data_IF_131720946252
#
_entry.id   IF_131720946252
#
_cell.length_a   1.000
_cell.length_b   1.000
_cell.length_c   1.000
_cell.angle_alpha   90.00
_cell.angle_beta   90.00
_cell.angle_gamma   90.00
#
_symmetry.space_group_name_H-M   'P 1'
#
loop_
_entity.id
_entity.type
_entity.pdbx_description
1 polymer ?
#
# COMPACT_ATOMS: atom_id res chain seq x y z
N UNK A 1 -21.66 -21.16 -19.82
CA UNK A 1 -22.00 -21.86 -18.36
C UNK A 1 -21.40 -19.75 -17.86
N UNK A 2 -22.74 -19.19 -17.30
CA UNK A 2 -23.25 -17.69 -17.41
C UNK A 2 -21.92 -17.09 -16.76
N UNK A 3 -21.24 -16.44 -16.40
CA UNK A 3 -20.78 -15.90 -15.37
C UNK A 3 -22.28 -14.54 -15.22
N UNK A 4 -23.03 -14.27 -14.76
CA UNK A 4 -23.89 -13.74 -14.17
C UNK A 4 -22.94 -12.11 -13.37
N UNK A 5 -22.54 -11.19 -14.13
CA UNK A 5 -21.79 -10.17 -13.35
C UNK A 5 -23.20 -9.35 -12.96
N UNK A 6 -22.67 -9.72 -11.41
CA UNK A 6 -24.03 -8.66 -10.67
C UNK A 6 -23.83 -7.44 -10.71
N UNK A 7 -25.08 -6.10 -11.01
CA UNK A 7 -24.97 -5.15 -11.56
C UNK A 7 -24.12 -4.34 -10.51
N UNK A 8 -22.82 -3.48 -10.71
CA UNK A 8 -22.36 -3.04 -9.91
C UNK A 8 -22.92 -1.78 -9.44
N UNK A 9 -23.47 -1.76 -8.03
CA UNK A 9 -23.88 -0.57 -7.10
C UNK A 9 -23.26 0.72 -7.97
N UNK A 10 -23.68 1.58 -8.18
CA UNK A 10 -22.78 2.96 -7.98
C UNK A 10 -22.61 3.00 -6.34
N UNK A 11 -21.41 3.78 -5.84
CA UNK A 11 -21.30 4.22 -4.66
C UNK A 11 -21.59 5.83 -4.90
N UNK A 12 -22.04 6.68 -3.62
CA UNK A 12 -22.64 7.72 -4.27
C UNK A 12 -21.78 8.31 -2.97
N UNK A 13 -21.31 9.53 -3.53
CA UNK A 13 -20.54 10.00 -2.94
C UNK A 13 -21.99 11.10 -1.72
N UNK A 14 -21.98 10.84 -0.56
CA UNK A 14 -22.63 11.50 0.30
C UNK A 14 -22.38 12.94 1.03
N UNK A 15 -22.55 13.84 0.19
CA UNK A 15 -21.90 15.11 0.15
C UNK A 15 -22.58 15.83 1.78
N UNK A 16 -23.31 15.45 2.14
CA UNK A 16 -23.79 15.80 3.53
C UNK A 16 -22.86 15.17 4.60
N UNK A 17 -22.02 14.06 4.47
CA UNK A 17 -21.43 13.49 5.80
C UNK A 17 -20.02 13.65 5.31
N UNK A 18 -19.38 13.44 6.52
CA UNK A 18 -17.64 13.77 6.37
C UNK A 18 -17.17 13.31 5.15
N UNK A 19 -15.73 13.38 4.45
CA UNK A 19 -15.28 12.70 3.79
C UNK A 19 -14.89 11.87 4.03
N UNK A 20 -14.72 10.04 3.32
CA UNK A 20 -14.03 9.25 4.51
C UNK A 20 -12.20 9.10 4.49
N UNK A 21 -12.10 9.16 5.41
CA UNK A 21 -10.63 9.30 5.84
C UNK A 21 -9.90 8.04 5.00
N UNK A 22 -9.32 7.97 4.11
CA UNK A 22 -8.07 6.46 3.23
C UNK A 22 -6.81 7.01 3.71
N UNK A 23 -6.43 6.02 4.43
CA UNK A 23 -4.48 5.67 4.72
C UNK A 23 -4.47 5.07 3.71
N UNK A 24 -3.18 5.91 3.03
CA UNK A 24 -2.11 4.89 2.37
C UNK A 24 -1.25 4.62 2.71
N UNK A 25 -1.31 3.26 3.00
CA UNK A 25 -0.25 1.94 3.79
C UNK A 25 0.75 1.19 2.91
N UNK A 26 1.71 1.91 3.06
CA UNK A 26 3.03 1.78 2.04
C UNK A 26 3.51 0.29 2.67
N UNK A 27 3.14 -0.30 4.19
CA UNK A 27 3.88 -1.13 4.64
C UNK A 27 5.17 -0.82 5.09
N UNK A 28 4.99 0.26 5.44
CA UNK A 28 7.11 0.55 5.63
C UNK A 28 6.50 1.29 6.81
N UNK A 29 7.28 1.81 8.00
CA UNK A 29 7.65 2.41 9.09
C UNK A 29 7.08 3.38 9.50
N UNK A 30 6.78 4.36 8.91
CA UNK A 30 6.12 5.89 9.13
C UNK A 30 4.74 5.79 8.83
N UNK A 31 4.48 4.42 7.68
CA UNK A 31 2.75 4.65 7.24
C UNK A 31 1.98 3.46 8.75
N UNK A 32 3.05 2.48 9.36
CA UNK A 32 2.69 1.83 10.32
C UNK A 32 2.74 2.41 11.69
N UNK A 33 3.78 3.64 12.24
CA UNK A 33 3.42 4.43 12.87
C UNK A 33 2.31 5.46 13.03
N UNK A 34 1.88 5.95 11.76
CA UNK A 34 0.85 6.56 11.40
C UNK A 34 -0.58 5.68 11.85
N UNK A 35 -0.71 5.02 11.52
CA UNK A 35 -1.57 3.84 11.52
C UNK A 35 -1.91 3.49 12.95
N UNK A 36 -0.83 3.12 13.44
CA UNK A 36 -1.10 3.29 15.36
C UNK A 36 -1.23 3.87 15.89
N UNK A 37 -0.61 5.14 15.73
CA UNK A 37 -1.26 6.59 16.47
C UNK A 37 -2.14 6.80 16.39
N UNK A 38 -2.54 6.90 15.02
CA UNK A 38 -4.58 7.31 14.83
C UNK A 38 -5.33 6.35 15.60
N UNK A 39 -5.13 5.01 15.48
CA UNK A 39 -6.06 3.96 16.01
C UNK A 39 -5.89 3.81 17.51
N UNK A 40 -4.53 4.73 18.14
CA UNK A 40 -4.64 5.02 19.42
C UNK A 40 -5.07 6.41 19.85
N UNK A 41 -5.52 6.97 19.50
CA UNK A 41 -6.50 8.44 19.56
C UNK A 41 -7.34 8.28 19.48
N UNK A 42 -8.09 7.04 19.08
CA UNK A 42 -9.41 6.66 18.41
C UNK A 42 -10.04 7.41 17.17
N UNK A 43 -8.95 7.83 16.54
CA UNK A 43 -9.23 8.49 14.91
C UNK A 43 -8.47 7.85 14.06
N UNK A 44 -8.94 5.97 14.20
CA UNK A 44 -8.69 5.12 13.29
C UNK A 44 -9.43 5.72 11.84
N UNK A 45 -8.76 5.33 10.68
CA UNK A 45 -8.74 5.63 9.48
C UNK A 45 -10.65 4.71 8.82
N UNK A 46 -11.05 5.61 8.77
CA UNK A 46 -12.39 4.35 7.74
C UNK A 46 -11.90 3.46 6.63
N UNK A 47 -10.81 3.72 5.89
CA UNK A 47 -10.46 2.59 5.31
C UNK A 47 -8.91 2.75 4.99
N UNK A 48 -8.15 1.73 4.59
CA UNK A 48 -6.58 1.52 5.02
C UNK A 48 -6.25 0.78 3.14
N UNK A 49 -5.43 1.06 2.84
CA UNK A 49 -5.15 0.41 0.96
C UNK A 49 -3.41 0.21 1.02
N UNK A 50 -3.44 -0.61 0.76
CA UNK A 50 -2.32 -0.97 0.34
C UNK A 50 -1.94 -1.60 -1.20
N UNK A 51 -1.03 -1.46 -1.99
CA UNK A 51 -0.85 -1.79 -3.53
C UNK A 51 0.09 -2.95 -3.11
N UNK A 52 -0.71 -4.16 -3.90
CA UNK A 52 0.57 -5.09 -4.02
C UNK A 52 0.95 -5.38 -5.36
N UNK A 53 2.49 -5.50 -5.49
CA UNK A 53 3.28 -5.14 -6.77
C UNK A 53 2.76 -6.47 -7.25
N UNK A 54 2.54 -7.32 -6.33
CA UNK A 54 3.18 -9.42 -6.91
C UNK A 54 4.38 -9.54 -6.84
N UNK A 55 5.10 -8.86 -6.42
CA UNK A 55 6.52 -8.65 -6.57
C UNK A 55 7.23 -8.82 -4.64
N UNK A 56 6.79 -8.23 -3.52
CA UNK A 56 7.11 -8.42 -2.67
C UNK A 56 8.38 -9.22 -1.83
N UNK A 57 9.29 -8.71 -0.87
CA UNK A 57 9.47 -9.95 -0.03
C UNK A 57 8.74 -10.89 0.21
N UNK A 58 9.16 -11.91 0.69
CA UNK A 58 7.92 -13.11 1.44
C UNK A 58 7.85 -12.87 2.95
N UNK A 59 8.47 -11.91 3.57
CA UNK A 59 8.52 -10.89 4.98
C UNK A 59 7.50 -9.94 5.00
N UNK A 60 7.88 -9.58 4.22
CA UNK A 60 6.49 -8.35 3.85
C UNK A 60 5.20 -9.21 3.78
N UNK A 61 4.71 -9.80 3.07
CA UNK A 61 3.45 -10.94 2.49
C UNK A 61 3.00 -11.39 3.95
N UNK A 62 4.47 -12.27 4.74
CA UNK A 62 4.34 -12.56 6.48
C UNK A 62 3.43 -10.99 7.48
N UNK A 63 3.91 -10.47 7.21
CA UNK A 63 3.68 -8.76 7.98
C UNK A 63 2.67 -8.48 7.31
N UNK A 64 2.06 -8.41 6.21
CA UNK A 64 0.58 -8.16 5.53
C UNK A 64 -0.28 -9.15 6.23
N UNK A 65 0.12 -9.86 6.30
CA UNK A 65 -0.94 -11.16 7.30
C UNK A 65 -1.72 -10.85 8.30
N UNK A 66 0.14 -10.42 9.68
CA UNK A 66 -0.52 -10.08 10.77
C UNK A 66 -0.81 -8.60 11.29
N UNK A 67 -0.61 -7.64 10.22
CA UNK A 67 -0.94 -6.10 10.40
C UNK A 67 -2.41 -6.25 10.11
N UNK A 68 -3.08 -7.18 9.07
CA UNK A 68 -4.24 -7.33 9.09
C UNK A 68 -5.45 -7.87 9.66
N UNK A 69 -4.80 -8.77 10.62
CA UNK A 69 -5.40 -9.36 11.41
C UNK A 69 -5.39 -8.31 12.74
N UNK A 70 -4.59 -7.51 13.21
CA UNK A 70 -4.32 -6.34 14.14
C UNK A 70 -5.22 -5.06 14.08
N UNK A 71 -5.67 -5.09 12.16
CA UNK A 71 -6.31 -4.19 11.82
C UNK A 71 -8.33 -4.65 11.84
N UNK A 72 -8.50 -5.75 11.70
CA UNK A 72 -9.39 -6.76 12.13
C UNK A 72 -10.30 -6.52 13.15
N UNK A 73 -9.32 -6.50 13.89
CA UNK A 73 -9.18 -6.88 15.59
C UNK A 73 -9.97 -5.29 16.14
N UNK A 74 -9.10 -4.34 15.54
CA UNK A 74 -10.20 -3.22 16.05
C UNK A 74 -10.92 -2.76 15.07
N UNK A 75 -11.73 -3.22 13.90
CA UNK A 75 -12.79 -2.84 13.25
C UNK A 75 -12.18 -2.29 11.86
N UNK A 76 -11.01 -1.65 12.02
CA UNK A 76 -10.16 -1.07 10.94
C UNK A 76 -10.34 -1.99 9.36
N UNK A 77 -11.36 -1.22 8.55
CA UNK A 77 -11.21 -1.77 7.23
C UNK A 77 -9.87 -1.62 6.27
N UNK A 78 -9.40 -2.86 5.79
CA UNK A 78 -7.99 -2.83 5.31
C UNK A 78 -8.42 -3.82 3.44
N UNK A 79 -8.25 -3.39 2.66
CA UNK A 79 -8.27 -3.48 1.22
C UNK A 79 -6.15 -3.79 0.53
N UNK A 80 -5.81 -4.83 0.01
CA UNK A 80 -5.00 -4.77 -0.52
C UNK A 80 -5.53 -4.47 -2.24
N UNK A 81 -4.97 -3.86 -2.55
CA UNK A 81 -5.27 -3.35 -3.96
C UNK A 81 -4.28 -3.80 -5.28
N UNK A 82 -4.76 -4.07 -6.01
CA UNK A 82 -3.34 -4.25 -7.66
C UNK A 82 -4.04 -3.61 -8.92
N UNK A 83 -2.99 -3.49 -9.35
CA UNK A 83 -2.96 -2.59 -10.79
C UNK A 83 -3.36 -4.05 -11.52
N UNK A 84 -4.56 -3.24 -12.99
CA UNK A 84 -4.55 -4.73 -13.92
C UNK A 84 -4.68 -3.44 -15.14
N UNK A 85 -3.85 -4.53 -16.08
CA UNK A 85 -2.85 -3.17 -17.03
C UNK A 85 -4.21 -3.58 -18.17
N UNK A 86 -4.74 -2.05 -18.09
CA UNK A 86 -5.64 -1.47 -19.67
C UNK A 86 -4.80 -1.81 -20.40
N UNK A 87 -3.68 -0.69 -20.69
CA UNK A 87 -3.43 0.01 -21.66
C UNK A 87 -1.53 -0.51 -21.56
N UNK A 88 -1.47 -0.96 -22.57
CA UNK A 88 0.43 -1.53 -22.06
C UNK A 88 0.99 -1.26 -23.59
N UNK A 89 2.33 -0.80 -23.08
CA UNK A 89 3.02 -0.93 -24.86
C UNK A 89 3.39 -1.85 -25.52
N UNK A 90 3.82 -2.87 -24.61
CA UNK A 90 4.76 -4.45 -25.22
C UNK A 90 3.38 -5.57 -24.50
N UNK A 91 3.81 -6.63 -25.67
CA UNK A 91 2.56 -7.77 -25.27
C UNK A 91 4.21 -8.57 -24.86
N UNK A 92 3.85 -9.46 -23.54
CA UNK A 92 2.52 -9.89 -23.06
C UNK A 92 1.95 -8.67 -22.07
N UNK A 93 1.29 -8.19 -21.05
CA UNK A 93 0.69 -7.65 -20.29
C UNK A 93 1.54 -7.88 -19.06
N UNK A 94 2.05 -7.15 -18.07
CA UNK A 94 2.58 -7.13 -17.06
C UNK A 94 1.55 -7.36 -15.99
N UNK A 95 1.74 -8.47 -14.96
CA UNK A 95 0.94 -8.13 -13.76
C UNK A 95 1.71 -7.99 -12.42
N UNK A 96 2.60 -7.60 -12.58
CA UNK A 96 3.58 -7.57 -11.51
C UNK A 96 4.78 -6.55 -11.62
N UNK A 97 5.64 -6.21 -10.82
CA UNK A 97 6.40 -4.88 -11.19
C UNK A 97 7.99 -5.91 -11.36
N UNK A 98 8.29 -7.15 -11.03
CA UNK A 98 9.09 -7.77 -12.02
C UNK A 98 8.47 -8.06 -13.34
N UNK A 99 7.80 -8.39 -14.22
CA UNK A 99 7.23 -8.43 -15.22
C UNK A 99 7.07 -7.22 -16.02
N UNK A 100 6.85 -6.06 -15.55
CA UNK A 100 6.55 -4.60 -15.93
C UNK A 100 8.49 -4.75 -16.64
N UNK A 101 9.36 -4.77 -15.51
CA UNK A 101 10.54 -4.56 -15.79
C UNK A 101 11.00 -5.06 -17.21
N UNK A 102 10.89 -6.38 -17.12
CA UNK A 102 11.04 -7.71 -18.01
C UNK A 102 10.59 -7.09 -19.09
N UNK A 103 8.90 -7.02 -19.39
CA UNK A 103 8.01 -6.71 -20.47
C UNK A 103 8.97 -5.42 -21.27
N UNK A 104 8.92 -4.11 -20.52
CA UNK A 104 9.33 -3.09 -21.19
C UNK A 104 11.26 -2.61 -21.16
N UNK A 105 11.72 -3.82 -21.24
CA UNK A 105 12.92 -3.78 -21.07
C UNK A 105 13.93 -2.46 -20.44
N UNK A 106 13.39 -2.38 -19.86
CA UNK A 106 13.89 -1.18 -18.29
C UNK A 106 13.86 -1.66 -16.82
N UNK A 107 14.37 -0.25 -15.97
CA UNK A 107 15.11 -0.81 -15.21
C UNK A 107 14.32 -0.56 -14.13
N UNK A 108 14.00 -0.38 -12.34
CA UNK A 108 13.08 0.19 -11.98
C UNK A 108 13.69 1.49 -11.27
N UNK A 109 12.93 2.90 -11.08
CA UNK A 109 13.49 3.53 -10.57
C UNK A 109 14.57 4.15 -9.83
N UNK A 110 14.99 3.32 -9.05
CA UNK A 110 15.59 3.09 -8.07
C UNK A 110 16.81 2.42 -8.33
N UNK A 111 16.91 2.10 -9.47
CA UNK A 111 18.10 1.64 -10.05
C UNK A 111 19.23 2.44 -10.77
N UNK A 112 18.11 3.72 -10.90
CA UNK A 112 18.78 5.02 -11.74
C UNK A 112 18.69 6.60 -11.17
N UNK A 113 18.59 5.90 -9.76
CA UNK A 113 19.22 7.02 -8.11
C UNK A 113 17.68 8.05 -8.37
N UNK A 114 16.56 7.45 -8.56
CA UNK A 114 15.61 7.99 -8.79
C UNK A 114 14.30 7.59 -7.77
N UNK A 115 14.70 7.91 -6.17
CA UNK A 115 13.55 7.56 -5.67
C UNK A 115 12.87 8.77 -4.63
N UNK A 116 11.48 9.31 -5.02
CA UNK A 116 10.79 9.80 -4.37
C UNK A 116 9.78 9.15 -3.86
N UNK A 117 9.51 8.02 -3.69
CA UNK A 117 8.87 7.20 -2.58
C UNK A 117 9.06 6.39 -2.14
N UNK A 118 10.21 6.22 -1.60
CA UNK A 118 11.29 5.64 -0.72
C UNK A 118 12.05 6.10 -0.31
N UNK A 119 11.78 6.55 0.47
CA UNK A 119 12.91 7.26 1.70
C UNK A 119 12.39 6.09 2.32
N UNK A 120 14.03 5.89 2.30
CA UNK A 120 14.81 4.63 4.02
C UNK A 120 14.99 5.94 5.24
N UNK A 121 15.09 5.39 6.11
CA UNK A 121 14.94 6.27 7.44
C UNK A 121 15.80 7.47 6.45
N UNK A 122 16.19 8.73 7.02
CA UNK A 122 17.61 9.61 6.82
C UNK A 122 18.34 9.37 8.05
N UNK A 123 19.45 8.42 7.73
CA UNK A 123 20.56 8.44 8.53
C UNK A 123 20.88 9.29 9.23
N UNK A 124 20.46 10.29 9.77
CA UNK A 124 20.44 11.18 10.32
C UNK A 124 21.29 10.46 11.33
N UNK A 125 22.74 10.79 11.56
CA UNK A 125 23.82 9.89 12.66
C UNK A 125 22.68 10.23 13.76
N UNK A 126 21.81 9.64 14.64
CA UNK A 126 21.39 9.76 16.20
C UNK A 126 22.97 9.68 16.97
N UNK A 127 23.67 10.38 17.02
CA UNK A 127 24.56 10.79 18.36
C UNK A 127 23.77 10.37 19.51
N UNK A 128 23.84 8.97 20.13
CA UNK A 128 23.43 9.78 21.54
C UNK A 128 24.44 9.99 22.09
N UNK A 129 23.99 11.20 22.99
CA UNK A 129 24.77 12.03 23.67
C UNK A 129 25.48 10.85 24.77
N UNK A 130 26.43 10.36 24.77
CA UNK A 130 27.48 9.98 25.68
C UNK A 130 27.05 10.70 27.03
N UNK A 131 26.53 10.17 27.99
CA UNK A 131 26.51 10.39 29.59
C UNK A 131 28.11 10.44 30.07
N UNK A 132 28.72 11.29 30.59
CA UNK A 132 29.84 11.01 31.22
C UNK A 132 31.16 10.39 30.41
#
# INVERSE_FOLDING_TARGET
>A
MNDLCSPHRPDYIRVAEPPPVVLAYGIGVDSTALLIELAARGEAPDLVLSADTGSEKPETYEYQTMIAAWMRARGIRYEVVRYIPQRFKHWPPYYSLLSNILTNATLPSISLGRHSCSLGPASETVSFARDE
#
